data_IF_734160658862
#
_entry.id   IF_734160658862
#
_cell.length_a   1.000
_cell.length_b   1.000
_cell.length_c   1.000
_cell.angle_alpha   90.00
_cell.angle_beta   90.00
_cell.angle_gamma   90.00
#
_symmetry.space_group_name_H-M   'P 1'
#
loop_
_entity.id
_entity.type
_entity.pdbx_description
1 polymer ?
#
# COMPACT_ATOMS: atom_id res chain seq x y z
N UNK A 1 -14.50 1.85 28.66
CA UNK A 1 -13.46 2.25 28.36
C UNK A 1 -13.95 2.88 26.98
N UNK A 2 -14.41 4.26 26.58
CA UNK A 2 -14.66 4.90 25.38
C UNK A 2 -13.82 5.16 24.74
N UNK A 3 -13.44 4.39 23.49
CA UNK A 3 -12.63 4.84 22.59
C UNK A 3 -12.89 6.10 21.82
N UNK A 4 -12.60 7.78 22.26
CA UNK A 4 -13.01 8.84 20.93
C UNK A 4 -11.87 9.10 20.25
N UNK A 5 -11.67 8.95 19.24
CA UNK A 5 -11.01 9.51 18.06
C UNK A 5 -10.91 10.68 17.87
N UNK A 6 -10.06 11.55 18.73
CA UNK A 6 -9.56 12.69 19.03
C UNK A 6 -9.27 13.24 17.38
N UNK A 7 -9.38 13.72 16.66
CA UNK A 7 -8.95 14.75 15.59
C UNK A 7 -8.68 14.05 14.29
N UNK A 8 -10.05 13.79 13.53
CA UNK A 8 -10.45 13.58 12.34
C UNK A 8 -9.92 15.15 11.28
N UNK A 9 -8.50 15.55 11.42
CA UNK A 9 -8.48 16.05 10.25
C UNK A 9 -8.35 15.14 9.22
N UNK A 10 -8.99 15.47 8.11
CA UNK A 10 -9.37 15.27 6.81
C UNK A 10 -8.17 14.48 6.43
N UNK A 11 -8.11 12.91 6.16
CA UNK A 11 -6.49 12.15 5.66
C UNK A 11 -6.42 12.65 3.98
N UNK A 12 -5.73 13.37 3.84
CA UNK A 12 -5.20 13.38 2.66
C UNK A 12 -5.42 12.43 1.76
N UNK A 13 -5.64 12.45 0.39
CA UNK A 13 -6.25 11.43 -0.74
C UNK A 13 -5.31 10.39 -0.74
N UNK A 14 -4.19 10.92 -0.53
CA UNK A 14 -2.69 10.04 -1.24
C UNK A 14 -2.53 9.67 0.15
N UNK A 15 -2.92 9.77 1.39
CA UNK A 15 -2.37 8.95 2.61
C UNK A 15 -3.19 7.91 3.13
N UNK A 16 -2.45 7.01 3.51
CA UNK A 16 -3.15 5.41 3.83
C UNK A 16 -2.95 5.41 5.54
N UNK A 17 -3.80 5.21 5.82
CA UNK A 17 -3.22 5.50 7.67
C UNK A 17 -3.74 3.69 7.94
N UNK A 18 -3.05 2.68 8.03
CA UNK A 18 -2.71 1.52 8.90
C UNK A 18 -2.30 1.23 10.00
N UNK A 19 -2.74 0.43 10.96
CA UNK A 19 -2.32 -0.02 11.93
C UNK A 19 -2.30 -1.01 11.96
N UNK A 20 -1.46 -2.06 12.94
CA UNK A 20 -1.32 -3.30 12.83
C UNK A 20 -1.08 -3.59 14.68
N UNK A 21 -1.92 -4.75 14.76
CA UNK A 21 -1.88 -5.21 15.87
C UNK A 21 -1.64 -6.40 16.38
N UNK A 22 -0.91 -7.47 17.20
CA UNK A 22 -1.05 -8.38 17.43
C UNK A 22 -2.16 -8.58 18.39
N UNK A 23 -3.23 -9.55 18.02
CA UNK A 23 -4.34 -10.26 17.98
C UNK A 23 -4.52 -11.75 19.22
N UNK A 24 -4.50 -11.85 20.54
CA UNK A 24 -4.82 -13.69 20.54
C UNK A 24 -5.89 -13.86 20.23
N UNK A 25 -5.36 -15.56 20.37
CA UNK A 25 -6.72 -16.11 19.81
C UNK A 25 -8.18 -15.71 20.62
N UNK A 26 -8.45 -15.47 22.09
CA UNK A 26 -9.60 -14.91 22.94
C UNK A 26 -10.08 -13.84 22.51
N UNK A 27 -9.54 -12.68 22.06
CA UNK A 27 -9.82 -11.65 21.45
C UNK A 27 -10.82 -11.41 19.80
N UNK A 28 -9.87 -12.35 19.19
CA UNK A 28 -10.24 -12.13 17.90
C UNK A 28 -11.44 -12.62 17.51
N UNK A 29 -12.32 -13.64 17.99
CA UNK A 29 -13.69 -13.86 17.98
C UNK A 29 -14.67 -12.25 17.71
N UNK A 30 -14.42 -11.60 19.28
CA UNK A 30 -15.13 -10.71 19.66
C UNK A 30 -14.67 -9.06 18.51
N UNK A 31 -13.43 -9.49 18.20
CA UNK A 31 -13.55 -8.28 17.13
C UNK A 31 -14.05 -8.56 16.09
N UNK A 32 -14.35 -10.07 15.32
CA UNK A 32 -15.08 -10.28 14.28
C UNK A 32 -16.20 -10.00 14.62
N UNK A 33 -16.74 -10.32 15.35
CA UNK A 33 -18.34 -10.02 15.76
C UNK A 33 -18.79 -8.86 16.15
N UNK A 34 -18.14 -7.80 16.13
CA UNK A 34 -18.00 -6.21 16.34
C UNK A 34 -17.21 -5.13 15.12
N UNK A 35 -17.03 -6.09 14.51
CA UNK A 35 -16.38 -5.36 12.99
C UNK A 35 -17.38 -4.74 12.14
N UNK A 36 -17.32 -4.02 11.25
CA UNK A 36 -18.49 -3.11 10.74
C UNK A 36 -19.00 -3.75 9.29
N UNK A 37 -17.44 -4.85 9.03
CA UNK A 37 -17.13 -5.40 7.88
C UNK A 37 -15.74 -5.69 7.97
N UNK A 38 -15.88 -7.07 6.91
CA UNK A 38 -14.73 -7.95 6.52
C UNK A 38 -14.77 -7.94 4.97
N UNK A 39 -12.99 -7.36 4.91
CA UNK A 39 -12.99 -7.81 3.35
C UNK A 39 -11.32 -8.75 3.26
N UNK A 40 -11.60 -9.76 2.63
CA UNK A 40 -10.10 -10.52 1.99
C UNK A 40 -9.51 -9.41 1.31
N UNK A 41 -8.07 -9.82 1.18
CA UNK A 41 -7.46 -9.13 0.99
C UNK A 41 -6.21 -9.96 0.56
N UNK A 42 -5.84 -9.86 -0.66
CA UNK A 42 -4.38 -10.97 -0.63
C UNK A 42 -3.45 -9.60 -1.41
N UNK A 43 -2.15 -9.63 -0.59
CA UNK A 43 -1.63 -8.77 -0.98
C UNK A 43 0.23 -9.25 -1.06
N UNK A 44 1.14 -9.12 -1.93
CA UNK A 44 2.17 -9.24 -2.61
C UNK A 44 3.11 -8.22 -2.59
N UNK A 45 4.56 -8.58 -1.72
CA UNK A 45 5.49 -7.36 -1.51
C UNK A 45 6.61 -7.82 -2.46
N UNK A 46 6.42 -7.73 -3.68
CA UNK A 46 7.68 -8.29 -4.93
C UNK A 46 8.93 -7.78 -4.41
N UNK A 47 10.26 -8.35 -4.51
CA UNK A 47 11.15 -7.94 -4.22
C UNK A 47 11.62 -6.78 -5.23
N UNK A 48 12.74 -5.91 -4.44
CA UNK A 48 13.02 -4.81 -5.22
C UNK A 48 13.65 -4.80 -6.75
N UNK A 49 14.10 -6.48 -6.43
CA UNK A 49 15.29 -6.62 -7.51
C UNK A 49 14.26 -7.10 -8.60
N UNK A 50 12.66 -7.30 -8.75
CA UNK A 50 11.95 -7.82 -9.58
C UNK A 50 11.45 -6.66 -10.28
N UNK A 51 11.43 -5.26 -9.50
CA UNK A 51 10.94 -4.24 -9.91
C UNK A 51 11.40 -3.42 -11.02
N UNK A 52 11.02 -3.42 -12.21
CA UNK A 52 11.41 -2.60 -13.50
C UNK A 52 10.77 -1.66 -13.48
N UNK A 53 11.83 -0.30 -14.17
CA UNK A 53 10.95 1.02 -14.79
C UNK A 53 11.86 1.30 -16.48
N UNK A 54 10.51 1.60 -16.84
CA UNK A 54 11.06 1.97 -18.59
C UNK A 54 10.41 3.11 -18.63
N UNK A 55 11.65 4.43 -18.41
CA UNK A 55 11.62 5.75 -18.54
C UNK A 55 10.44 6.12 -20.16
N UNK A 56 10.96 5.27 -20.86
CA UNK A 56 10.91 5.31 -22.75
C UNK A 56 8.95 5.37 -22.67
N UNK A 57 8.60 4.70 -21.33
CA UNK A 57 6.59 4.60 -21.64
C UNK A 57 6.21 4.92 -20.05
N UNK A 58 7.44 5.93 -19.26
CA UNK A 58 6.78 5.47 -17.72
C UNK A 58 6.03 4.58 -17.41
N UNK A 59 6.82 3.27 -17.62
CA UNK A 59 5.80 1.91 -17.01
C UNK A 59 6.83 1.82 -15.72
N UNK A 60 5.66 0.68 -15.08
CA UNK A 60 6.76 -0.01 -14.26
C UNK A 60 6.13 -1.39 -14.64
N UNK A 61 7.02 -2.76 -14.42
CA UNK A 61 6.87 -3.66 -15.00
C UNK A 61 7.97 -4.55 -13.55
N UNK A 62 6.98 -5.86 -13.58
CA UNK A 62 7.42 -6.92 -12.88
C UNK A 62 7.44 -8.24 -13.31
N UNK A 63 8.70 -8.98 -13.06
CA UNK A 63 9.18 -9.80 -13.86
C UNK A 63 9.18 -9.94 -15.44
N UNK A 64 9.09 -8.85 -16.18
CA UNK A 64 9.08 -8.43 -17.41
C UNK A 64 7.67 -8.70 -17.93
N UNK A 65 6.87 -8.30 -16.87
CA UNK A 65 5.51 -7.96 -17.44
C UNK A 65 5.03 -6.82 -17.02
N UNK A 66 4.16 -5.93 -18.14
CA UNK A 66 4.26 -4.46 -17.72
C UNK A 66 2.58 -4.45 -16.93
N UNK A 67 3.12 -3.95 -15.54
CA UNK A 67 1.81 -3.80 -14.49
C UNK A 67 0.94 -2.22 -14.98
N UNK A 68 2.11 -1.45 -14.99
CA UNK A 68 1.59 0.31 -14.87
C UNK A 68 2.11 1.09 -16.19
N UNK A 69 1.22 1.40 -16.94
CA UNK A 69 1.73 2.23 -18.05
C UNK A 69 1.53 3.79 -18.08
N UNK A 70 1.88 4.76 -18.74
CA UNK A 70 1.64 5.80 -18.59
C UNK A 70 1.61 6.93 -17.73
N UNK A 71 2.64 6.99 -16.72
CA UNK A 71 2.23 7.52 -15.32
C UNK A 71 2.62 9.29 -15.56
N UNK A 72 2.13 9.81 -15.36
CA UNK A 72 2.05 11.80 -15.78
C UNK A 72 3.84 11.56 -15.53
N UNK A 73 4.14 12.04 -16.52
CA UNK A 73 5.56 13.18 -16.32
C UNK A 73 6.07 13.78 -15.02
N UNK A 74 5.15 14.43 -14.45
CA UNK A 74 5.23 14.92 -13.01
C UNK A 74 5.30 14.43 -11.67
N UNK A 75 4.71 12.75 -12.02
CA UNK A 75 4.88 11.88 -10.77
C UNK A 75 5.82 10.80 -11.12
N UNK A 76 5.88 10.99 -12.64
CA UNK A 76 6.95 9.80 -12.80
C UNK A 76 8.82 9.67 -12.29
N UNK A 77 9.25 10.92 -12.35
CA UNK A 77 10.55 10.96 -11.74
C UNK A 77 10.21 10.58 -9.84
N UNK A 78 9.20 10.80 -9.26
CA UNK A 78 8.89 11.03 -7.62
C UNK A 78 8.95 9.32 -7.48
N UNK A 79 7.77 8.72 -8.60
CA UNK A 79 7.75 7.01 -8.49
C UNK A 79 9.48 6.82 -8.64
N UNK A 80 10.26 7.28 -9.94
CA UNK A 80 11.58 6.77 -9.67
C UNK A 80 12.27 6.87 -8.58
N UNK A 81 12.12 7.72 -8.11
CA UNK A 81 13.06 8.34 -6.56
C UNK A 81 12.98 7.49 -5.37
N UNK A 82 11.46 7.63 -5.40
CA UNK A 82 11.42 6.51 -4.35
C UNK A 82 11.35 4.96 -4.39
N UNK A 83 11.41 4.27 -5.87
CA UNK A 83 12.07 3.21 -5.91
C UNK A 83 13.09 2.38 -5.87
N UNK A 84 14.27 3.40 -6.41
CA UNK A 84 15.16 3.89 -6.45
C UNK A 84 15.74 3.64 -4.78
N UNK A 85 15.10 4.18 -4.24
CA UNK A 85 15.72 4.20 -2.60
C UNK A 85 15.41 2.98 -1.79
N UNK A 86 14.75 2.41 -2.24
CA UNK A 86 14.42 0.55 -1.75
C UNK A 86 13.43 1.09 -0.94
N UNK A 87 12.27 1.63 -1.66
CA UNK A 87 10.93 1.58 -1.14
C UNK A 87 9.81 0.41 -1.85
N UNK A 88 9.44 -0.15 -0.83
CA UNK A 88 8.88 -1.00 -1.55
C UNK A 88 7.17 -1.27 -2.74
N UNK A 89 7.42 -1.93 -3.64
CA UNK A 89 6.05 -2.13 -4.25
C UNK A 89 5.28 -2.58 -3.50
N UNK A 90 4.12 -2.39 -3.34
CA UNK A 90 3.10 -3.86 -3.06
C UNK A 90 1.64 -3.85 -3.65
N UNK A 91 1.20 -5.26 -4.31
CA UNK A 91 0.24 -5.03 -5.33
C UNK A 91 -0.59 -5.86 -4.47
N UNK A 92 -2.44 -5.24 -4.09
CA UNK A 92 -3.15 -5.31 -3.56
C UNK A 92 -4.29 -6.36 -4.50
N UNK A 93 -4.41 -6.95 -4.27
CA UNK A 93 -6.08 -7.29 -4.60
C UNK A 93 -7.30 -7.45 -3.71
N UNK A 94 -8.43 -6.99 -4.06
CA UNK A 94 -9.88 -7.01 -3.34
C UNK A 94 -10.55 -7.18 -3.76
N UNK A 95 -11.40 -8.37 -4.11
CA UNK A 95 -12.35 -9.23 -5.18
C UNK A 95 -11.80 -8.43 -6.39
N UNK A 96 -12.75 -7.90 -7.28
CA UNK A 96 -12.09 -7.63 -8.61
C UNK A 96 -11.60 -6.64 -8.90
N UNK A 97 -10.46 -5.65 -7.75
CA UNK A 97 -9.95 -4.21 -8.17
C UNK A 97 -8.66 -4.90 -7.48
N UNK A 98 -7.29 -4.74 -8.68
CA UNK A 98 -6.28 -4.62 -8.07
C UNK A 98 -5.22 -3.13 -8.05
N UNK A 99 -4.91 -3.13 -7.07
CA UNK A 99 -3.89 -1.63 -6.50
C UNK A 99 -2.06 -2.07 -6.13
N UNK A 100 -1.53 -1.49 -7.21
CA UNK A 100 -0.06 -1.26 -6.97
C UNK A 100 0.38 -0.37 -6.32
N UNK A 101 0.71 -0.24 -5.61
CA UNK A 101 1.15 1.08 -4.81
C UNK A 101 2.39 1.17 -4.25
N UNK A 102 2.97 2.33 -4.62
CA UNK A 102 4.72 2.48 -4.33
C UNK A 102 4.71 3.36 -2.54
N UNK A 103 5.07 2.48 -1.82
CA UNK A 103 4.71 2.90 -0.38
C UNK A 103 6.15 3.78 0.23
N UNK A 104 6.14 4.93 0.44
CA UNK A 104 6.95 6.12 0.75
C UNK A 104 7.99 5.14 2.00
N UNK A 105 9.08 5.84 1.74
CA UNK A 105 10.14 5.21 3.08
C UNK A 105 8.99 5.10 4.47
N UNK A 106 9.65 4.24 5.34
CA UNK A 106 9.33 4.00 6.83
C UNK A 106 9.97 5.36 7.33
N UNK A 107 9.05 6.18 7.91
CA UNK A 107 9.63 7.52 8.86
C UNK A 107 9.65 7.32 10.54
N UNK A 108 8.89 6.10 10.82
CA UNK A 108 8.44 5.16 11.90
C UNK A 108 7.35 7.13 12.52
N UNK A 109 6.87 6.30 13.38
CA UNK A 109 6.01 7.19 14.39
C UNK A 109 7.37 8.18 15.08
N UNK A 110 7.48 9.39 15.07
CA UNK A 110 8.50 10.12 16.27
C UNK A 110 8.00 10.38 16.79
#
# INVERSE_FOLDING_TARGET
>A
MKWSIANQRAVPENVEIERRFLVDSENLPIIRETASGEVDISQWYPPPSEVELSPENHSIALSGRVMIEGIPESDWRGVCELISSGTGVRIRTMGNSAFLTIKGRWIGAA
#
